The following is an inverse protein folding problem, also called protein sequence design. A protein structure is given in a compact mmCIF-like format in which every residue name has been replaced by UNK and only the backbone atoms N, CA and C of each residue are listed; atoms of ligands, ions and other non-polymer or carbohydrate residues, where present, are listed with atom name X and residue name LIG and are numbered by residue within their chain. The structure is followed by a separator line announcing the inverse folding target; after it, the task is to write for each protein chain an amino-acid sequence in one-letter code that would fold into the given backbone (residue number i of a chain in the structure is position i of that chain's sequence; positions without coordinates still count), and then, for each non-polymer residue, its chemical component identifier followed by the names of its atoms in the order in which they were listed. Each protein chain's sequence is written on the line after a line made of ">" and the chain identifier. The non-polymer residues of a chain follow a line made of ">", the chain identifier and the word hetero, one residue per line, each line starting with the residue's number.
data_IF_940954898522
#
_entry.id   IF_940954898522
#
_cell.length_a   1.000
_cell.length_b   1.000
_cell.length_c   1.000
_cell.angle_alpha   90.00
_cell.angle_beta   90.00
_cell.angle_gamma   90.00
#
_symmetry.space_group_name_H-M   'P 1'
#
loop_
_entity.id
_entity.type
_entity.pdbx_description
1 polymer ?
#
# COMPACT_ATOMS: atom_id res chain seq x y z
N UNK A 1 5.94 21.20 -49.56
CA UNK A 1 6.95 21.66 -48.79
C UNK A 1 6.33 20.96 -46.98
N UNK A 2 6.65 19.97 -47.05
CA UNK A 2 6.32 19.32 -45.16
C UNK A 2 7.29 18.86 -44.26
N UNK A 3 7.60 19.77 -43.34
CA UNK A 3 8.89 19.36 -42.86
C UNK A 3 8.50 17.72 -42.53
N UNK A 4 9.60 17.11 -42.08
CA UNK A 4 9.70 15.48 -41.46
C UNK A 4 9.55 15.16 -40.49
N UNK A 5 8.52 14.20 -40.17
CA UNK A 5 8.25 14.13 -38.77
C UNK A 5 9.19 13.61 -37.85
N UNK A 6 9.88 13.14 -38.31
CA UNK A 6 11.12 12.32 -38.04
C UNK A 6 11.90 13.52 -37.34
N UNK A 7 12.58 14.63 -37.81
CA UNK A 7 13.42 16.30 -37.70
C UNK A 7 12.70 16.24 -36.16
N UNK A 8 11.56 16.23 -37.02
CA UNK A 8 10.71 17.16 -35.72
C UNK A 8 10.83 16.61 -34.13
N UNK A 9 9.90 15.91 -34.57
CA UNK A 9 10.40 14.68 -33.27
C UNK A 9 11.87 14.38 -32.49
N UNK A 10 12.83 14.55 -33.09
CA UNK A 10 14.39 14.69 -32.38
C UNK A 10 14.31 16.31 -32.21
N UNK A 11 13.94 16.94 -33.02
CA UNK A 11 13.84 18.66 -32.39
C UNK A 11 13.75 18.73 -31.21
N UNK A 12 12.05 17.94 -30.81
CA UNK A 12 11.73 18.16 -29.48
C UNK A 12 11.59 17.53 -28.71
N UNK A 13 12.68 15.97 -28.93
CA UNK A 13 13.09 15.83 -27.84
C UNK A 13 14.66 16.17 -27.08
N UNK A 14 15.22 16.87 -28.03
CA UNK A 14 16.36 17.54 -27.80
C UNK A 14 16.12 18.71 -26.82
N UNK A 15 15.05 19.47 -27.26
CA UNK A 15 14.80 20.70 -26.62
C UNK A 15 14.21 20.27 -25.17
N UNK A 16 12.83 18.90 -24.74
CA UNK A 16 12.31 18.46 -23.78
C UNK A 16 13.99 18.41 -22.63
N UNK A 17 14.86 17.41 -23.21
CA UNK A 17 15.79 17.29 -22.28
C UNK A 17 16.73 18.28 -22.13
N UNK A 18 17.06 19.68 -22.93
CA UNK A 18 17.61 20.53 -22.15
C UNK A 18 16.60 21.90 -21.24
N UNK A 19 15.49 21.60 -21.42
CA UNK A 19 14.65 21.99 -20.63
C UNK A 19 14.59 21.73 -19.23
N UNK A 20 14.37 20.10 -19.04
CA UNK A 20 14.46 19.36 -18.00
C UNK A 20 15.75 19.40 -17.55
N UNK A 21 16.85 19.71 -17.77
CA UNK A 21 18.43 19.56 -16.89
C UNK A 21 18.37 21.31 -16.68
N UNK A 22 17.63 22.30 -17.29
CA UNK A 22 17.86 23.24 -16.59
C UNK A 22 16.60 23.68 -15.51
N UNK A 23 15.32 22.97 -15.45
CA UNK A 23 14.82 23.04 -14.59
C UNK A 23 15.23 22.28 -13.28
N UNK A 24 15.52 21.08 -13.13
CA UNK A 24 16.43 20.33 -12.71
C UNK A 24 17.61 21.39 -11.40
N UNK A 25 18.77 21.88 -12.58
CA UNK A 25 19.77 22.82 -12.08
C UNK A 25 18.79 24.20 -11.27
N UNK A 26 17.59 24.78 -11.39
CA UNK A 26 17.50 25.95 -11.12
C UNK A 26 15.82 25.16 -9.78
N UNK A 27 15.78 23.87 -9.67
CA UNK A 27 15.11 23.70 -8.62
C UNK A 27 15.63 23.82 -7.08
N UNK A 28 14.61 24.83 -6.40
CA UNK A 28 15.05 25.02 -4.57
C UNK A 28 14.47 23.31 -4.11
N UNK A 29 15.85 22.93 -3.32
CA UNK A 29 15.29 21.87 -2.53
C UNK A 29 14.51 22.53 -1.55
N UNK A 30 13.37 21.90 -0.77
CA UNK A 30 12.73 22.06 0.37
C UNK A 30 13.26 21.09 1.44
N UNK A 31 14.06 22.07 2.25
CA UNK A 31 14.36 21.20 3.11
C UNK A 31 14.56 21.44 4.99
N UNK A 32 13.93 22.82 4.95
CA UNK A 32 13.34 23.26 6.30
C UNK A 32 11.64 23.20 6.47
N UNK A 33 11.02 23.15 7.74
CA UNK A 33 9.67 22.93 8.37
C UNK A 33 8.52 24.21 7.50
N UNK A 34 9.36 25.71 7.55
CA UNK A 34 8.82 26.84 7.22
C UNK A 34 8.87 26.21 5.79
N UNK A 35 9.47 26.20 4.98
CA UNK A 35 9.14 25.95 3.38
C UNK A 35 8.33 24.77 3.27
N UNK A 36 8.49 23.64 3.92
CA UNK A 36 7.09 22.93 3.67
C UNK A 36 6.03 23.38 4.13
N UNK A 37 5.93 23.89 4.94
CA UNK A 37 4.73 25.10 5.69
C UNK A 37 4.07 25.66 4.64
N UNK A 38 5.54 26.80 3.75
CA UNK A 38 4.72 27.71 2.58
C UNK A 38 4.24 26.32 1.50
N UNK A 39 4.66 25.65 0.97
CA UNK A 39 4.62 24.95 -0.08
C UNK A 39 3.11 24.34 -0.14
N UNK A 40 3.23 23.53 1.77
CA UNK A 40 1.53 22.68 1.73
C UNK A 40 0.36 24.34 1.95
N UNK A 41 0.67 25.25 2.49
CA UNK A 41 -0.15 26.25 2.50
C UNK A 41 -0.69 26.55 0.64
N UNK A 42 0.48 27.14 0.16
CA UNK A 42 -0.13 27.27 -1.07
C UNK A 42 -0.98 26.20 -1.88
N UNK A 43 -0.14 24.76 -2.11
CA UNK A 43 -1.10 24.00 -2.53
C UNK A 43 -2.53 23.57 -2.03
N UNK A 44 -2.43 23.93 -0.87
CA UNK A 44 -3.67 24.07 -0.23
C UNK A 44 -4.78 25.03 -0.05
N UNK A 45 -4.38 25.62 -1.61
CA UNK A 45 -5.55 27.04 -2.03
C UNK A 45 -5.13 27.98 -0.84
N UNK A 46 -4.11 27.93 -0.55
CA UNK A 46 -3.41 29.33 0.59
C UNK A 46 -4.39 29.20 1.49
N UNK A 47 -4.56 28.06 1.96
CA UNK A 47 -5.04 27.78 3.44
C UNK A 47 -3.70 28.04 4.76
N UNK A 48 -3.82 28.61 5.70
CA UNK A 48 -2.68 28.32 6.67
C UNK A 48 -2.82 26.97 7.66
N UNK A 49 -3.95 27.11 8.01
CA UNK A 49 -4.22 26.11 9.12
C UNK A 49 -3.70 24.48 8.46
N UNK A 50 -4.16 24.35 6.95
CA UNK A 50 -3.84 22.84 6.66
C UNK A 50 -2.56 22.94 6.07
N UNK A 51 -1.74 23.84 5.66
CA UNK A 51 -0.34 24.23 5.62
C UNK A 51 0.39 23.87 6.87
N UNK A 52 -0.08 24.25 8.07
CA UNK A 52 0.37 24.16 9.47
C UNK A 52 0.25 22.72 9.61
N UNK A 53 -1.21 22.03 9.69
CA UNK A 53 -0.74 20.27 9.69
C UNK A 53 -0.36 19.70 8.93
N UNK A 54 0.36 19.87 7.73
CA UNK A 54 0.50 19.17 6.96
C UNK A 54 2.25 19.44 7.34
N UNK A 55 2.45 20.08 7.49
CA UNK A 55 4.13 20.78 8.12
C UNK A 55 4.07 19.80 9.43
N UNK A 56 3.76 19.70 10.07
CA UNK A 56 3.58 18.96 11.66
C UNK A 56 3.29 17.94 11.09
N UNK A 57 2.79 17.16 10.61
CA UNK A 57 2.53 15.40 9.89
C UNK A 57 4.36 15.32 9.40
N UNK A 58 4.67 15.96 8.37
CA UNK A 58 6.31 15.80 7.68
C UNK A 58 7.25 15.79 9.14
N UNK A 59 7.03 16.66 10.09
CA UNK A 59 8.03 16.82 10.80
C UNK A 59 7.82 15.71 12.01
N UNK A 60 6.71 15.43 12.20
CA UNK A 60 6.85 14.22 12.81
C UNK A 60 6.80 12.52 12.35
N UNK A 61 6.49 12.04 11.17
CA UNK A 61 6.81 11.28 10.02
C UNK A 61 7.66 10.89 9.64
N UNK A 62 8.61 12.20 9.18
CA UNK A 62 9.73 12.04 8.36
C UNK A 62 9.48 12.60 6.70
N UNK A 63 10.91 13.02 5.80
CA UNK A 63 10.69 12.96 4.28
C UNK A 63 10.49 11.69 3.80
N UNK A 64 10.25 10.66 4.26
CA UNK A 64 10.11 9.23 3.41
C UNK A 64 9.19 8.61 4.39
N UNK A 65 8.12 9.00 5.47
CA UNK A 65 6.72 9.04 5.89
C UNK A 65 5.81 8.62 5.11
N UNK A 66 4.84 7.99 5.17
CA UNK A 66 3.94 7.79 4.46
C UNK A 66 2.52 8.89 5.23
N UNK A 67 1.66 9.42 4.85
CA UNK A 67 0.94 10.50 4.82
C UNK A 67 -0.52 10.03 4.33
N UNK A 68 -1.40 9.80 5.05
CA UNK A 68 -2.78 9.23 4.82
C UNK A 68 -3.52 10.57 4.96
N UNK A 69 -4.87 10.39 4.71
CA UNK A 69 -6.20 11.45 5.08
C UNK A 69 -7.32 10.89 5.22
N UNK A 70 -7.83 10.52 6.16
CA UNK A 70 -8.83 9.97 6.45
C UNK A 70 -10.24 10.68 6.81
N UNK A 71 -11.42 10.57 6.63
CA UNK A 71 -12.53 11.36 6.70
C UNK A 71 -12.92 11.44 8.30
N UNK A 72 -12.73 11.91 9.20
CA UNK A 72 -13.63 11.77 10.38
C UNK A 72 -14.70 12.41 10.54
N UNK A 73 -15.82 11.81 11.72
CA UNK A 73 -17.11 12.53 11.75
C UNK A 73 -16.90 13.82 12.92
N UNK A 74 -15.94 13.96 13.40
CA UNK A 74 -15.43 15.22 14.28
C UNK A 74 -15.40 16.63 13.37
N UNK A 75 -15.61 17.65 13.60
CA UNK A 75 -15.54 19.04 12.92
C UNK A 75 -13.85 19.46 12.92
N UNK A 76 -13.49 18.98 13.79
CA UNK A 76 -11.91 18.67 14.03
C UNK A 76 -10.89 18.18 13.04
N UNK A 77 -9.77 18.53 12.79
CA UNK A 77 -8.87 17.91 11.90
C UNK A 77 -7.71 17.77 13.30
N UNK A 78 -7.38 16.36 13.35
CA UNK A 78 -6.68 15.44 14.04
C UNK A 78 -5.41 15.03 13.43
N UNK A 79 -4.19 14.70 14.07
CA UNK A 79 -2.72 14.75 12.93
C UNK A 79 -2.36 13.07 14.21
N UNK A 80 -2.95 11.99 13.72
CA UNK A 80 -2.27 10.93 14.87
C UNK A 80 -1.09 10.12 14.43
N UNK A 81 -0.49 9.98 14.52
CA UNK A 81 1.06 8.85 14.24
C UNK A 81 0.83 7.53 14.66
N UNK A 82 0.24 6.68 13.54
CA UNK A 82 0.33 4.88 14.14
C UNK A 82 1.22 4.28 13.09
N UNK A 83 1.65 3.37 13.65
CA UNK A 83 2.47 2.22 12.72
C UNK A 83 1.86 1.59 11.70
N UNK A 84 2.83 1.49 11.06
CA UNK A 84 2.20 1.25 9.47
C UNK A 84 3.67 0.82 8.40
N UNK A 85 3.24 0.39 7.02
CA UNK A 85 3.55 0.39 5.93
C UNK A 85 3.75 0.40 4.86
N UNK A 86 3.83 0.98 3.80
CA UNK A 86 3.61 1.31 2.50
C UNK A 86 4.92 0.30 1.55
N UNK A 87 4.07 -0.80 0.66
CA UNK A 87 5.07 -0.74 -0.76
C UNK A 87 4.10 -1.11 -2.15
N UNK A 88 4.99 -0.90 -2.73
CA UNK A 88 4.72 -1.12 -4.17
C UNK A 88 3.95 -1.90 -5.09
N UNK A 89 3.09 -2.32 -4.49
CA UNK A 89 2.18 -3.18 -5.16
C UNK A 89 0.81 -3.34 -5.10
N UNK A 90 -0.14 -2.84 -6.06
CA UNK A 90 -1.66 -2.35 -6.11
C UNK A 90 -1.96 -3.84 -6.42
N UNK A 91 -3.25 -4.00 -6.19
CA UNK A 91 -4.33 -4.63 -6.40
C UNK A 91 -3.93 -5.47 -7.86
N UNK A 92 -4.21 -6.43 -7.76
CA UNK A 92 -4.45 -7.57 -9.07
C UNK A 92 -5.27 -7.72 -10.45
N UNK A 93 -6.84 -6.95 -9.76
CA UNK A 93 -7.52 -6.83 -10.49
C UNK A 93 -8.47 -5.34 -10.11
N UNK A 94 -8.55 -4.54 -11.40
CA UNK A 94 -10.08 -3.58 -10.61
C UNK A 94 -11.03 -3.72 -9.83
N UNK A 95 -11.65 -5.11 -10.57
CA UNK A 95 -12.86 -5.65 -9.88
C UNK A 95 -12.73 -5.55 -8.35
N UNK A 96 -11.40 -5.43 -7.50
CA UNK A 96 -11.36 -5.46 -6.17
C UNK A 96 -11.42 -3.88 -5.33
N UNK A 97 -11.69 -2.95 -6.62
CA UNK A 97 -11.73 -1.61 -6.00
C UNK A 97 -13.20 -1.62 -5.06
N UNK A 98 -13.13 -1.11 -3.64
CA UNK A 98 -14.20 -0.93 -3.06
C UNK A 98 -14.75 0.55 -3.19
N UNK A 99 -13.65 1.70 -3.33
CA UNK A 99 -14.00 3.04 -3.26
C UNK A 99 -13.90 3.62 -5.12
N UNK A 100 -14.72 3.55 -6.27
CA UNK A 100 -14.83 3.91 -7.11
C UNK A 100 -14.75 5.23 -7.47
N UNK A 101 -14.19 6.28 -6.57
CA UNK A 101 -14.18 7.63 -6.99
C UNK A 101 -12.91 7.84 -6.84
N UNK A 102 -11.96 7.71 -5.12
CA UNK A 102 -10.77 7.22 -5.35
C UNK A 102 -9.70 6.44 -6.22
N UNK A 103 -10.62 5.64 -6.52
CA UNK A 103 -9.90 4.19 -7.30
C UNK A 103 -9.45 3.06 -6.40
N UNK A 104 -9.75 3.35 -5.23
CA UNK A 104 -8.77 1.98 -4.18
C UNK A 104 -9.68 1.01 -3.82
N UNK A 105 -9.13 0.12 -3.11
CA UNK A 105 -9.43 -1.10 -2.40
C UNK A 105 -9.38 -0.14 -0.62
N UNK A 106 -10.21 -0.33 0.24
CA UNK A 106 -10.65 0.18 1.39
C UNK A 106 -11.21 -0.87 2.16
N UNK A 107 -9.84 -1.37 3.19
CA UNK A 107 -10.42 -2.53 3.85
C UNK A 107 -10.33 -2.17 5.46
N UNK A 108 -11.39 -2.42 6.01
CA UNK A 108 -11.46 -2.08 7.30
C UNK A 108 -11.00 -3.04 8.35
N UNK A 109 -10.26 -3.32 9.26
CA UNK A 109 -10.30 -4.10 9.69
C UNK A 109 -9.96 -5.57 9.28
N UNK A 110 -9.05 -5.35 8.29
CA UNK A 110 -8.88 -6.88 7.59
C UNK A 110 -8.09 -8.08 8.49
N UNK A 111 -8.46 -9.19 7.83
CA UNK A 111 -7.64 -10.13 7.99
C UNK A 111 -6.38 -10.16 7.15
N UNK A 112 -4.99 -10.79 7.55
CA UNK A 112 -4.27 -10.37 6.43
C UNK A 112 -3.44 -11.95 6.20
N UNK A 113 -3.71 -12.10 5.09
CA UNK A 113 -2.31 -13.73 5.01
C UNK A 113 -1.82 -13.53 3.89
N UNK A 114 -0.38 -13.97 4.32
CA UNK A 114 0.83 -13.85 3.69
C UNK A 114 1.45 -14.98 3.45
N UNK A 115 1.98 -14.99 1.81
CA UNK A 115 2.70 -16.28 1.16
C UNK A 115 3.61 -16.06 0.16
N UNK A 116 4.52 -16.54 0.11
CA UNK A 116 5.40 -17.05 -0.93
C UNK A 116 5.29 -17.90 -1.84
N UNK A 117 3.77 -18.46 -2.17
CA UNK A 117 3.28 -19.36 -2.72
C UNK A 117 2.44 -18.81 -3.89
N UNK A 118 2.74 -19.77 -4.96
CA UNK A 118 1.88 -18.85 -6.35
C UNK A 118 0.53 -19.71 -5.89
N UNK A 119 -0.60 -18.67 -5.65
CA UNK A 119 -2.02 -19.74 -5.48
C UNK A 119 -2.90 -20.12 -7.25
N UNK A 120 -2.88 -20.66 -7.35
CA UNK A 120 -3.35 -21.60 -8.85
C UNK A 120 -4.40 -21.97 -8.36
N UNK A 121 -5.38 -22.71 -7.58
CA UNK A 121 -6.52 -23.42 -7.38
C UNK A 121 -7.22 -22.64 -6.05
N UNK A 122 -8.63 -22.25 -6.15
CA UNK A 122 -9.01 -22.00 -5.00
C UNK A 122 -9.43 -22.89 -4.03
N UNK A 123 -9.53 -23.95 -4.01
CA UNK A 123 -9.51 -24.87 -3.17
C UNK A 123 -8.29 -24.70 -1.48
N UNK A 124 -7.19 -23.92 -2.18
CA UNK A 124 -6.29 -23.43 -1.15
C UNK A 124 -6.82 -22.97 -0.22
N UNK A 125 -7.50 -21.74 -0.61
CA UNK A 125 -7.73 -20.54 -0.31
C UNK A 125 -9.88 -20.96 0.74
N UNK A 126 -10.14 -21.99 0.25
CA UNK A 126 -11.73 -22.26 0.63
C UNK A 126 -11.43 -22.27 2.60
N UNK A 127 -10.70 -22.69 3.23
CA UNK A 127 -10.87 -22.57 5.10
C UNK A 127 -10.99 -21.04 4.94
N UNK A 128 -9.86 -20.46 4.79
CA UNK A 128 -9.46 -18.97 4.96
C UNK A 128 -10.47 -18.24 4.68
N UNK A 129 -11.33 -18.34 3.30
CA UNK A 129 -12.13 -17.55 2.72
C UNK A 129 -13.34 -17.84 3.61
N UNK A 130 -13.70 -18.46 4.22
CA UNK A 130 -14.60 -19.36 4.86
C UNK A 130 -14.60 -18.75 6.38
N UNK A 131 -13.89 -18.92 6.75
CA UNK A 131 -13.15 -17.92 8.08
C UNK A 131 -13.68 -16.57 8.09
N UNK A 132 -13.09 -15.74 7.10
CA UNK A 132 -13.52 -14.56 6.73
C UNK A 132 -14.72 -14.07 6.58
N UNK A 133 -15.22 -14.60 5.68
CA UNK A 133 -16.67 -14.62 6.27
C UNK A 133 -17.42 -14.75 6.75
N UNK A 134 -17.47 -15.83 8.26
CA UNK A 134 -17.83 -16.41 8.90
C UNK A 134 -17.57 -14.91 10.33
N UNK A 135 -16.08 -14.42 10.52
CA UNK A 135 -15.83 -13.08 10.90
C UNK A 135 -16.61 -11.62 10.27
N UNK A 136 -17.22 -12.07 9.03
CA UNK A 136 -17.55 -10.74 8.68
C UNK A 136 -16.57 -9.71 8.17
N UNK A 137 -15.19 -10.26 8.39
CA UNK A 137 -13.57 -9.34 8.11
C UNK A 137 -13.36 -9.52 6.69
N UNK A 138 -13.13 -8.43 6.22
CA UNK A 138 -12.31 -8.45 4.96
C UNK A 138 -11.41 -8.64 5.09
N UNK A 139 -10.31 -9.86 3.74
CA UNK A 139 -9.38 -10.32 3.47
C UNK A 139 -8.32 -9.92 2.49
N UNK A 140 -7.18 -9.62 2.87
CA UNK A 140 -5.84 -9.06 2.03
C UNK A 140 -5.51 -10.54 1.84
N UNK A 141 -5.38 -10.62 0.95
CA UNK A 141 -4.25 -11.57 0.35
C UNK A 141 -2.97 -11.00 -0.49
N UNK A 142 -1.51 -11.57 0.22
CA UNK A 142 -0.45 -10.94 0.19
C UNK A 142 0.15 -12.49 -0.48
N UNK A 143 0.34 -12.55 -1.67
CA UNK A 143 0.72 -13.83 -2.20
C UNK A 143 2.61 -13.55 -3.15
N UNK A 144 2.98 -14.35 -3.48
CA UNK A 144 4.08 -14.39 -5.11
C UNK A 144 2.88 -14.57 -5.89
N UNK A 145 2.10 -15.21 -6.36
CA UNK A 145 1.39 -14.40 -7.52
C UNK A 145 -0.26 -15.38 -6.99
N UNK A 146 -1.34 -14.84 -7.80
CA UNK A 146 -2.32 -15.88 -7.70
C UNK A 146 -2.90 -15.58 -9.20
N UNK A 147 -3.23 -16.64 -9.59
CA UNK A 147 -3.62 -17.02 -11.23
C UNK A 147 -4.36 -18.03 -11.36
N UNK A 148 -5.02 -17.81 -13.10
CA UNK A 148 -5.94 -19.27 -13.43
C UNK A 148 -7.40 -19.23 -12.66
N UNK A 149 -7.42 -19.84 -12.27
CA UNK A 149 -8.73 -20.32 -11.89
C UNK A 149 -9.16 -20.00 -10.39
N UNK A 150 -8.04 -19.69 -9.62
CA UNK A 150 -8.11 -19.00 -8.21
C UNK A 150 -8.77 -17.12 -8.30
N UNK A 151 -7.92 -16.77 -9.55
CA UNK A 151 -8.13 -15.52 -9.30
C UNK A 151 -9.03 -14.97 -9.83
N UNK A 152 -9.93 -15.83 -11.10
CA UNK A 152 -10.90 -15.71 -12.04
C UNK A 152 -12.37 -15.90 -10.38
N UNK A 153 -12.21 -16.85 -9.94
CA UNK A 153 -13.48 -16.99 -8.53
C UNK A 153 -13.19 -16.04 -8.04
N UNK A 154 -11.97 -15.63 -6.88
CA UNK A 154 -11.70 -14.34 -6.21
C UNK A 154 -12.41 -13.13 -6.75
N UNK A 155 -12.23 -12.83 -8.25
CA UNK A 155 -12.47 -11.75 -8.83
C UNK A 155 -14.30 -11.89 -9.09
N UNK A 156 -15.01 -13.07 -9.23
CA UNK A 156 -16.23 -13.14 -9.50
C UNK A 156 -16.78 -13.09 -8.14
N UNK A 157 -16.16 -13.41 -7.08
CA UNK A 157 -16.71 -13.15 -5.67
C UNK A 157 -16.85 -11.73 -4.96
N UNK A 158 -15.80 -11.18 -5.08
CA UNK A 158 -15.42 -10.00 -5.05
C UNK A 158 -16.51 -8.82 -5.81
N UNK A 159 -16.44 -9.24 -6.98
CA UNK A 159 -17.44 -8.35 -7.69
C UNK A 159 -19.08 -8.94 -7.61
N UNK A 160 -19.34 -9.76 -7.13
CA UNK A 160 -20.82 -9.87 -6.60
C UNK A 160 -21.04 -9.52 -5.42
N UNK A 161 -20.13 -8.79 -4.77
CA UNK A 161 -19.97 -8.49 -3.30
C UNK A 161 -20.36 -9.67 -2.29
N UNK A 162 -20.05 -10.74 -2.83
CA UNK A 162 -20.45 -12.33 -1.71
C UNK A 162 -18.95 -12.44 -0.87
N UNK A 163 -18.02 -12.15 -1.19
CA UNK A 163 -16.40 -11.91 -0.14
C UNK A 163 -15.88 -10.33 -0.80
N UNK A 164 -15.88 -9.73 0.84
CA UNK A 164 -14.69 -8.36 1.08
C UNK A 164 -13.32 -9.18 0.55
N UNK A 165 -12.58 -8.26 -0.40
CA UNK A 165 -10.89 -9.44 -0.49
C UNK A 165 -10.56 -8.42 -1.25
N UNK A 166 -9.57 -8.38 -1.13
CA UNK A 166 -8.23 -7.70 -2.34
C UNK A 166 -6.65 -8.59 -2.12
N UNK A 167 -6.13 -9.08 -3.46
CA UNK A 167 -5.48 -9.47 -3.43
C UNK A 167 -4.11 -8.71 -4.27
N UNK A 168 -3.11 -8.98 -3.54
CA UNK A 168 -1.73 -7.98 -4.20
C UNK A 168 -0.31 -8.91 -4.19
N UNK A 169 0.41 -8.79 -4.72
CA UNK A 169 1.67 -9.52 -5.17
C UNK A 169 2.57 -9.44 -4.30
N UNK A 170 3.14 -10.27 -3.07
CA UNK A 170 4.38 -10.39 -2.69
C UNK A 170 5.17 -9.40 -3.06
N UNK A 171 5.99 -8.09 -2.37
CA UNK A 171 6.93 -7.19 -2.48
C UNK A 171 7.93 -7.93 -2.89
N UNK A 172 9.44 -7.51 -3.43
CA UNK A 172 10.66 -7.80 -3.42
C UNK A 172 10.59 -8.66 -4.08
N UNK A 173 11.72 -9.50 -4.78
CA UNK A 173 11.92 -10.91 -5.65
C UNK A 173 12.78 -11.57 -4.96
N UNK A 174 12.90 -12.99 -4.63
CA UNK A 174 13.95 -13.99 -4.23
C UNK A 174 13.72 -13.68 -2.90
N UNK A 175 15.33 -13.59 -2.22
CA UNK A 175 15.62 -13.58 -0.52
C UNK A 175 14.93 -12.22 0.20
N UNK A 176 14.83 -11.10 -0.98
CA UNK A 176 14.45 -9.91 -0.27
C UNK A 176 12.81 -10.24 -0.12
N UNK A 177 11.73 -11.13 -0.99
CA UNK A 177 10.33 -11.15 -0.84
C UNK A 177 10.26 -11.84 0.59
N UNK A 178 10.89 -12.65 1.08
CA UNK A 178 10.75 -13.25 2.00
C UNK A 178 11.34 -12.45 3.50
N UNK A 179 12.32 -11.77 3.15
CA UNK A 179 12.41 -10.70 4.45
C UNK A 179 10.97 -9.90 4.63
N UNK A 180 10.74 -8.69 2.92
CA UNK A 180 9.70 -8.02 2.77
C UNK A 180 8.39 -9.32 3.88
N UNK A 181 8.03 -9.76 3.50
CA UNK A 181 6.36 -10.68 4.14
C UNK A 181 6.74 -10.78 5.50
N UNK A 182 8.03 -11.24 5.94
CA UNK A 182 8.05 -11.43 7.50
C UNK A 182 8.43 -10.31 8.12
N UNK A 183 8.30 -9.17 7.40
CA UNK A 183 8.38 -7.57 8.23
C UNK A 183 6.82 -7.49 8.25
N UNK A 184 5.95 -7.91 7.28
CA UNK A 184 4.51 -7.53 7.38
C UNK A 184 4.06 -8.50 7.95
N UNK A 185 4.05 -9.75 8.59
CA UNK A 185 3.79 -10.82 9.61
C UNK A 185 4.08 -9.65 10.53
N UNK A 186 5.49 -9.39 11.37
CA UNK A 186 5.85 -8.80 12.29
C UNK A 186 4.44 -8.08 12.77
N UNK A 187 4.77 -6.86 11.85
CA UNK A 187 3.69 -5.38 11.82
C UNK A 187 2.47 -5.84 12.12
N UNK A 188 1.51 -7.23 11.37
CA UNK A 188 0.22 -7.41 11.40
C UNK A 188 0.39 -8.63 12.59
N UNK A 189 0.93 -9.28 13.05
CA UNK A 189 1.06 -10.26 13.81
C UNK A 189 0.71 -11.50 13.46
N UNK A 190 0.98 -11.68 12.51
CA UNK A 190 0.80 -13.30 11.60
C UNK A 190 1.99 -14.06 11.58
N UNK A 191 1.89 -15.01 10.57
CA UNK A 191 2.96 -15.63 9.94
C UNK A 191 2.74 -15.49 8.42
N UNK A 192 3.90 -16.40 8.14
CA UNK A 192 4.12 -16.21 6.09
C UNK A 192 4.70 -17.64 6.67
N UNK A 193 3.32 -18.06 5.30
CA UNK A 193 3.35 -19.69 4.60
C UNK A 193 4.26 -19.44 3.14
N UNK A 194 5.29 -20.27 3.81
CA UNK A 194 6.30 -20.42 3.16
C UNK A 194 6.68 -21.88 2.22
N UNK A 195 6.92 -22.13 1.31
CA UNK A 195 7.03 -23.24 0.87
C UNK A 195 8.23 -24.02 1.31
N UNK A 196 9.22 -23.52 1.20
CA UNK A 196 10.45 -24.13 1.46
C UNK A 196 10.47 -24.66 3.27
N UNK A 197 9.53 -24.04 4.07
CA UNK A 197 9.32 -24.96 5.64
C UNK A 197 7.99 -25.50 5.70
N UNK A 198 7.52 -26.13 4.28
CA UNK A 198 6.81 -27.55 4.02
C UNK A 198 5.66 -26.61 4.28
N UNK A 199 5.09 -24.77 4.02
CA UNK A 199 3.88 -24.75 4.63
C UNK A 199 3.12 -25.51 3.72
N UNK A 200 1.71 -25.19 4.11
CA UNK A 200 0.19 -26.01 3.64
C UNK A 200 -0.75 -24.61 3.85
N UNK A 201 -1.01 -24.16 2.93
CA UNK A 201 -2.22 -23.20 3.13
C UNK A 201 -3.38 -23.32 3.14
N UNK A 202 -3.81 -24.66 3.22
CA UNK A 202 -5.39 -24.80 3.88
C UNK A 202 -5.03 -25.26 5.21
N UNK A 203 -3.66 -25.80 5.80
CA UNK A 203 -3.81 -26.62 6.77
C UNK A 203 -3.63 -25.50 7.86
N UNK A 204 -2.58 -24.60 7.61
CA UNK A 204 -1.59 -23.15 8.16
C UNK A 204 -2.67 -21.97 7.97
N UNK A 205 -3.22 -21.57 6.82
CA UNK A 205 -3.49 -20.33 6.91
C UNK A 205 -4.72 -19.70 8.06
N UNK A 206 -5.64 -20.27 8.83
CA UNK A 206 -6.15 -19.64 9.46
C UNK A 206 -5.53 -18.82 10.41
N UNK A 207 -4.59 -19.96 11.51
CA UNK A 207 -3.42 -19.79 12.21
C UNK A 207 -2.68 -19.01 11.76
N UNK A 208 -1.92 -18.40 10.55
CA UNK A 208 -1.06 -17.78 10.45
C UNK A 208 -1.23 -16.15 9.66
N UNK A 209 -3.20 -16.01 9.84
CA UNK A 209 -3.17 -14.70 9.69
C UNK A 209 -2.94 -13.61 10.88
N UNK A 210 -2.66 -12.37 10.20
CA UNK A 210 -2.01 -11.11 10.31
C UNK A 210 -3.51 -9.99 10.82
N UNK A 211 -3.63 -9.19 11.28
CA UNK A 211 -4.74 -8.28 11.49
C UNK A 211 -3.61 -6.73 11.01
N UNK A 212 -5.07 -5.63 10.28
CA UNK A 212 -4.89 -4.28 10.68
C UNK A 212 -5.80 -3.61 11.04
N UNK A 213 -5.85 -2.19 11.52
CA UNK A 213 -7.19 -1.17 11.61
C UNK A 213 -7.19 -0.94 9.90
N UNK A 214 -6.25 -1.00 9.45
CA UNK A 214 -6.92 -0.47 7.70
C UNK A 214 -5.90 -0.92 7.16
N UNK A 215 -6.13 -1.14 5.54
CA UNK A 215 -5.56 -1.67 4.47
C UNK A 215 -6.09 -0.27 3.57
N UNK A 216 -5.17 0.48 2.70
CA UNK A 216 -5.89 0.82 1.25
C UNK A 216 -4.66 0.32 0.39
N UNK A 217 -5.26 -0.10 -1.00
CA UNK A 217 -4.71 -0.49 -2.24
C UNK A 217 -4.99 0.12 -3.22
N UNK A 218 -4.26 0.94 -4.10
CA UNK A 218 -4.14 1.55 -5.19
C UNK A 218 -4.07 1.10 -6.44
N UNK A 219 -3.99 0.76 -7.50
CA UNK A 219 -3.11 0.46 -8.70
C UNK A 219 -1.98 0.24 -8.42
N UNK A 220 -0.86 0.46 -8.14
CA UNK A 220 0.41 0.42 -7.66
C UNK A 220 1.07 -0.01 -5.91
N UNK A 221 0.04 1.17 -5.52
CA UNK A 221 0.83 0.60 -3.90
C UNK A 221 -0.56 -0.18 -2.66
N UNK A 222 0.00 -0.39 -1.83
CA UNK A 222 -0.76 -0.95 -0.58
C UNK A 222 0.22 -0.23 0.54
N UNK A 223 -0.98 0.44 1.43
CA UNK A 223 -0.96 0.70 2.37
C UNK A 223 -1.60 0.13 3.43
N UNK A 224 -0.73 -0.34 4.93
CA UNK A 224 -1.35 -0.93 6.10
C UNK A 224 -0.86 0.22 6.72
N UNK A 225 -2.17 0.04 7.37
CA UNK A 225 -2.39 1.33 9.12
C UNK A 225 -2.95 0.13 10.37
N UNK A 226 -2.19 0.64 11.19
CA UNK A 226 -2.70 0.19 12.08
C UNK A 226 -2.46 -1.52 12.42
N UNK A 227 -0.86 -2.15 12.41
CA UNK A 227 -0.92 -3.65 12.62
C UNK A 227 -1.36 -4.04 14.34
N UNK A 228 -1.51 -5.01 14.23
CA UNK A 228 -2.08 -6.09 15.38
C UNK A 228 -0.60 -6.68 15.61
N UNK A 229 0.48 -6.79 15.36
CA UNK A 229 1.60 -7.21 15.88
C UNK A 229 1.66 -6.20 17.00
N UNK A 230 1.81 -6.80 18.16
CA UNK A 230 2.06 -6.15 19.49
C UNK A 230 3.15 -5.08 19.51
N UNK A 231 2.91 -3.69 18.99
CA UNK A 231 3.46 -2.74 18.98
C UNK A 231 2.69 -1.54 19.99
N UNK A 232 2.98 -1.43 21.16
CA UNK A 232 2.35 -0.76 21.96
C UNK A 232 2.41 0.40 21.21
N UNK A 233 1.01 1.57 21.71
CA UNK A 233 0.92 2.83 20.90
C UNK A 233 1.91 3.69 22.05
N UNK A 234 3.23 4.00 21.72
CA UNK A 234 4.23 4.37 22.30
C UNK A 234 5.46 4.19 23.03
N UNK A 235 6.47 4.24 21.47
CA UNK A 235 7.59 3.82 22.39
C UNK A 235 8.42 2.63 21.45
N UNK A 236 9.74 3.79 20.50
CA UNK A 236 10.46 3.09 19.99
C UNK A 236 10.97 1.47 19.77
N UNK A 237 11.25 1.44 18.36
CA UNK A 237 11.96 0.65 17.79
C UNK A 237 12.71 1.18 16.56
N UNK A 238 13.35 2.24 16.76
CA UNK A 238 14.36 2.70 15.78
C UNK A 238 15.31 1.51 15.67
N UNK A 239 15.21 0.76 14.39
CA UNK A 239 16.30 -0.26 14.05
C UNK A 239 16.71 0.60 12.50
N UNK A 240 17.96 0.06 12.11
CA UNK A 240 18.79 0.79 11.04
C UNK A 240 18.23 0.71 9.78
N UNK A 241 17.67 2.13 9.43
CA UNK A 241 17.47 2.20 8.00
C UNK A 241 18.60 2.15 7.42
N UNK A 242 18.95 0.80 6.17
CA UNK A 242 19.91 1.06 5.41
C UNK A 242 19.99 1.35 4.16
N UNK A 243 20.09 2.72 3.89
CA UNK A 243 20.68 2.71 2.71
C UNK A 243 19.82 3.29 1.12
#
# INVERSE_FOLDING_TARGET
>A
AGASPVALKSGFDAAIAAVVEHLKGSAIEVDSGDMIRQVATIAANNDPEIGALIAEAFDKVGREGVITVEDSKSMETELEVVDGMEFDKGYVSPYMVTDQERREAVLEAPLVLMTDQSINSTQELIPVLEYAMQQKRPLLIVAKDVEGQALATLVINVASKVLKACVVKAPGFGDEQGEMLDDIAVLTGGAVITKDKGGDLQAQGIASLGTAEKVIVTKNKTTLIGGGGGASPGGGRAGPRRG
#
